data_IF_904856596272
#
_entry.id   IF_904856596272
#
_cell.length_a   1.000
_cell.length_b   1.000
_cell.length_c   1.000
_cell.angle_alpha   90.00
_cell.angle_beta   90.00
_cell.angle_gamma   90.00
#
_symmetry.space_group_name_H-M   'P 1'
#
loop_
_entity.id
_entity.type
_entity.pdbx_description
1 polymer ?
#
# COMPACT_ATOMS: atom_id res chain seq x y z
N UNK A 1 -8.50 -2.45 -7.64
CA UNK A 1 -7.09 -2.35 -7.03
C UNK A 1 -6.70 -1.05 -7.69
N UNK A 2 -6.81 -0.85 -9.09
CA UNK A 2 -5.83 0.37 -9.94
C UNK A 2 -6.48 1.20 -8.97
N UNK A 3 -7.75 1.59 -9.19
CA UNK A 3 -9.08 2.77 -8.89
C UNK A 3 -8.42 3.15 -6.83
N UNK A 4 -8.60 2.44 -6.52
CA UNK A 4 -8.03 2.20 -5.25
C UNK A 4 -6.72 3.15 -5.16
N UNK A 5 -5.87 2.67 -5.49
CA UNK A 5 -4.52 3.14 -5.85
C UNK A 5 -4.76 4.83 -6.64
N UNK A 6 -5.06 5.25 -7.23
CA UNK A 6 -5.40 6.40 -8.07
C UNK A 6 -5.79 7.32 -7.03
N UNK A 7 -7.03 6.86 -6.10
CA UNK A 7 -7.40 7.78 -4.86
C UNK A 7 -6.48 8.17 -3.72
N UNK A 8 -5.43 7.40 -3.76
CA UNK A 8 -4.44 8.01 -2.98
C UNK A 8 -3.15 8.57 -3.02
N UNK A 9 -3.33 8.83 -4.61
CA UNK A 9 -2.37 10.19 -5.09
C UNK A 9 -2.65 11.68 -4.83
N UNK A 10 -1.79 12.27 -4.33
CA UNK A 10 -2.18 13.62 -4.06
C UNK A 10 -1.19 13.81 -2.62
N UNK A 11 -1.70 15.42 -1.93
CA UNK A 11 -2.29 15.77 -1.22
C UNK A 11 -3.02 15.31 -0.15
N UNK A 12 -2.13 14.40 1.11
CA UNK A 12 -3.72 13.82 2.23
C UNK A 12 -2.98 14.24 3.53
N UNK A 13 -4.53 13.49 4.34
CA UNK A 13 -3.89 13.37 5.70
C UNK A 13 -4.13 12.01 5.54
N UNK A 14 -2.99 10.81 5.86
CA UNK A 14 -2.42 9.35 5.75
C UNK A 14 -2.55 9.00 7.38
N UNK A 15 -3.88 9.71 8.14
CA UNK A 15 -3.26 9.58 9.44
C UNK A 15 -3.99 7.86 10.12
N UNK A 16 -4.65 7.54 8.74
CA UNK A 16 -5.70 6.20 8.96
C UNK A 16 -4.55 5.00 7.95
N UNK A 17 -3.27 5.48 7.72
CA UNK A 17 -1.97 4.65 7.26
C UNK A 17 -1.00 4.77 7.74
N UNK A 18 -1.00 5.03 9.12
CA UNK A 18 0.14 4.99 10.52
C UNK A 18 -0.17 3.91 11.34
N UNK A 19 1.35 3.86 11.88
CA UNK A 19 1.16 3.06 13.17
C UNK A 19 0.99 3.67 14.44
N UNK A 20 0.63 3.47 15.24
CA UNK A 20 -0.13 4.10 16.39
C UNK A 20 0.93 5.01 17.22
N UNK A 21 2.51 4.40 17.31
CA UNK A 21 3.48 4.65 17.77
C UNK A 21 4.11 5.99 16.62
N UNK A 22 3.35 6.87 15.80
CA UNK A 22 4.34 7.55 14.80
C UNK A 22 4.56 8.78 15.33
N UNK A 23 5.27 9.16 15.62
CA UNK A 23 5.87 10.73 16.25
C UNK A 23 6.23 12.04 15.09
N UNK A 24 5.60 12.08 14.02
CA UNK A 24 5.98 12.90 12.87
C UNK A 24 4.94 13.93 13.34
N UNK A 25 5.30 15.09 13.34
CA UNK A 25 4.60 16.21 13.58
C UNK A 25 3.78 16.62 12.83
N UNK A 26 3.60 16.21 11.37
CA UNK A 26 2.56 16.47 10.62
C UNK A 26 2.16 15.06 9.75
N UNK A 27 1.02 14.46 9.99
CA UNK A 27 0.33 13.36 9.21
C UNK A 27 0.04 13.35 7.95
N UNK A 28 0.37 14.89 7.37
CA UNK A 28 -0.10 15.39 5.69
C UNK A 28 1.04 14.57 5.23
N UNK A 29 0.88 14.35 3.69
CA UNK A 29 2.38 13.66 2.60
C UNK A 29 1.33 14.16 1.37
N UNK A 30 2.52 13.67 0.81
CA UNK A 30 2.36 14.10 -0.75
C UNK A 30 3.00 12.76 -1.37
N UNK A 31 2.11 12.52 -2.14
CA UNK A 31 2.11 10.89 -2.92
C UNK A 31 2.08 10.83 -4.08
N UNK A 32 2.86 11.11 -5.18
CA UNK A 32 3.54 11.77 -6.04
C UNK A 32 2.86 10.95 -7.04
N UNK A 33 3.24 9.12 -6.75
CA UNK A 33 2.70 8.55 -7.85
C UNK A 33 2.55 7.27 -7.07
N UNK A 34 1.60 6.39 -7.45
CA UNK A 34 1.44 5.48 -6.90
C UNK A 34 0.75 4.09 -8.03
N UNK A 35 1.32 3.38 -8.77
CA UNK A 35 1.32 2.57 -9.78
C UNK A 35 1.00 0.73 -9.11
N UNK A 36 -0.12 0.20 -9.78
CA UNK A 36 0.24 -1.24 -9.47
C UNK A 36 0.32 -1.71 -10.11
N UNK A 37 1.63 -2.40 -11.02
CA UNK A 37 2.23 -3.51 -11.53
C UNK A 37 1.55 -4.93 -12.06
N UNK A 38 1.51 -5.61 -13.02
CA UNK A 38 1.35 -7.24 -12.50
C UNK A 38 2.90 -7.55 -12.99
N UNK A 39 3.20 -8.19 -11.94
CA UNK A 39 4.94 -8.69 -12.49
C UNK A 39 4.58 -9.96 -12.73
N UNK A 40 5.41 -10.46 -13.61
CA UNK A 40 5.37 -11.97 -14.56
C UNK A 40 6.60 -12.80 -13.69
N UNK A 41 6.02 -14.13 -13.45
CA UNK A 41 7.18 -14.90 -12.46
C UNK A 41 8.61 -14.66 -12.76
N UNK A 42 9.40 -14.30 -13.84
CA UNK A 42 10.50 -14.58 -14.44
C UNK A 42 11.43 -13.00 -13.94
N UNK A 43 11.02 -12.23 -13.42
CA UNK A 43 11.79 -10.79 -12.96
C UNK A 43 12.16 -10.59 -11.17
N UNK A 44 11.56 -11.26 -10.36
CA UNK A 44 11.61 -11.33 -9.00
C UNK A 44 11.94 -12.63 -8.48
N UNK A 45 11.92 -13.34 -9.06
CA UNK A 45 12.15 -15.08 -8.37
C UNK A 45 13.69 -15.07 -7.60
N UNK A 46 13.09 -15.19 -6.35
CA UNK A 46 13.69 -15.98 -5.32
C UNK A 46 13.35 -16.34 -3.98
N UNK A 47 12.39 -15.98 -3.97
CA UNK A 47 11.13 -16.10 -2.63
C UNK A 47 10.08 -16.64 -3.11
N UNK A 48 9.65 -18.03 -2.92
CA UNK A 48 8.08 -19.04 -3.04
C UNK A 48 7.78 -18.88 -4.50
N UNK A 49 8.01 -20.25 -4.54
CA UNK A 49 7.24 -21.56 -5.72
C UNK A 49 5.91 -21.67 -6.15
N UNK A 50 4.83 -21.05 -4.98
CA UNK A 50 3.95 -21.80 -5.47
C UNK A 50 2.52 -20.17 -5.19
N UNK A 51 3.29 -19.31 -5.72
CA UNK A 51 2.40 -18.13 -6.15
C UNK A 51 2.34 -17.86 -7.67
N UNK A 52 1.05 -17.84 -8.09
CA UNK A 52 0.33 -17.91 -9.32
C UNK A 52 0.36 -16.53 -9.99
N UNK A 53 0.35 -15.24 -9.27
CA UNK A 53 -0.05 -14.41 -9.05
C UNK A 53 0.85 -13.15 -8.49
N UNK A 54 1.92 -12.52 -9.21
CA UNK A 54 2.34 -11.37 -8.61
C UNK A 54 2.58 -9.71 -8.50
N UNK A 55 2.27 -9.11 -7.75
CA UNK A 55 1.50 -7.74 -7.56
C UNK A 55 2.52 -6.80 -7.82
N UNK A 56 3.23 -5.43 -8.09
CA UNK A 56 4.27 -5.08 -7.59
C UNK A 56 3.35 -3.52 -7.74
N UNK A 57 4.22 -2.70 -6.43
CA UNK A 57 3.14 -1.52 -6.06
C UNK A 57 4.67 -0.66 -6.11
N UNK A 58 4.59 0.17 -7.22
CA UNK A 58 5.67 1.78 -7.55
C UNK A 58 4.68 2.64 -6.69
N UNK A 59 5.69 3.08 -5.57
CA UNK A 59 4.93 4.33 -4.66
C UNK A 59 5.87 5.17 -5.02
N UNK A 60 5.69 6.63 -5.19
CA UNK A 60 6.85 8.06 -4.83
C UNK A 60 6.13 8.82 -4.43
N UNK A 61 6.99 9.50 -3.38
CA UNK A 61 6.29 10.53 -2.27
C UNK A 61 7.35 11.53 -1.59
N UNK A 62 7.34 12.58 -1.49
CA UNK A 62 8.16 13.45 -0.84
C UNK A 62 9.22 12.45 0.68
N UNK A 63 8.27 12.59 0.79
CA UNK A 63 8.17 11.61 2.69
C UNK A 63 7.21 10.64 2.41
N UNK A 64 7.88 9.04 3.88
CA UNK A 64 6.46 8.36 4.21
C UNK A 64 6.66 8.61 5.36
N UNK A 65 4.94 8.32 6.23
CA UNK A 65 4.74 7.90 8.16
C UNK A 65 5.22 6.45 8.48
N UNK A 66 5.86 6.17 9.13
CA UNK A 66 6.13 5.14 9.83
C UNK A 66 5.22 3.87 9.49
N UNK A 67 5.34 3.00 8.70
CA UNK A 67 4.60 1.72 8.26
C UNK A 67 3.80 2.57 7.39
N UNK A 68 3.49 3.08 6.83
CA UNK A 68 2.44 3.97 5.68
C UNK A 68 2.43 3.24 4.52
N UNK A 69 3.80 3.09 4.13
CA UNK A 69 3.70 2.06 2.56
C UNK A 69 3.07 0.60 3.03
N UNK A 70 3.36 -0.04 4.19
CA UNK A 70 2.30 -1.27 4.33
C UNK A 70 0.81 -1.35 4.82
N UNK A 71 0.78 -0.18 5.20
CA UNK A 71 -0.61 0.04 5.05
C UNK A 71 -1.39 0.33 3.81
N UNK A 72 -1.08 1.04 3.27
CA UNK A 72 -1.54 1.21 1.96
C UNK A 72 -1.49 -0.24 1.27
N UNK A 73 -0.19 -0.96 1.33
CA UNK A 73 -0.19 -2.55 0.73
C UNK A 73 -1.41 -3.23 0.78
N UNK A 74 -1.66 -3.34 1.74
CA UNK A 74 -2.67 -3.68 2.87
C UNK A 74 -4.05 -3.32 2.50
N UNK A 75 -4.22 -2.46 2.22
CA UNK A 75 -5.48 -1.37 2.06
C UNK A 75 -5.79 -1.77 0.45
N UNK A 76 -4.81 -2.04 -0.73
CA UNK A 76 -4.99 -2.22 -2.00
C UNK A 76 -5.14 -4.22 -1.60
N UNK A 77 -4.18 -4.76 -1.49
CA UNK A 77 -4.90 -6.53 -1.22
C UNK A 77 -5.94 -6.14 -0.84
N UNK A 78 -6.73 -6.04 0.19
CA UNK A 78 -8.06 -6.28 0.26
C UNK A 78 -9.33 -5.43 -0.68
N UNK A 79 -8.55 -4.59 -1.57
CA UNK A 79 -9.70 -4.29 -2.53
C UNK A 79 -9.44 -5.19 -3.42
N UNK A 80 -8.27 -5.35 -3.75
CA UNK A 80 -7.40 -6.48 -4.63
C UNK A 80 -8.85 -7.74 -4.47
N UNK A 81 -8.98 -8.19 -3.28
CA UNK A 81 -9.47 -9.65 -2.79
C UNK A 81 -10.81 -9.31 -2.93
N UNK A 82 -11.42 -8.36 -2.78
CA UNK A 82 -13.19 -7.82 -2.67
C UNK A 82 -13.30 -7.81 -1.53
N UNK A 83 -12.36 -7.77 0.09
CA UNK A 83 -13.18 -7.48 1.01
C UNK A 83 -13.19 -5.99 1.11
N UNK A 84 -12.32 -4.78 0.50
CA UNK A 84 -12.75 -3.40 0.85
C UNK A 84 -13.58 -2.65 -0.41
N UNK A 85 -14.19 -1.97 -0.38
CA UNK A 85 -14.69 -1.05 -1.65
C UNK A 85 -13.81 0.29 -1.66
N UNK A 86 -14.12 0.74 -3.28
CA UNK A 86 -13.69 1.86 -3.59
C UNK A 86 -14.20 3.18 -2.47
N UNK A 87 -15.49 3.30 -2.58
CA UNK A 87 -16.13 4.10 -1.02
C UNK A 87 -15.90 4.30 0.39
N UNK A 88 -14.83 2.83 0.96
CA UNK A 88 -14.35 2.45 2.22
C UNK A 88 -12.67 3.45 2.04
N UNK A 89 -11.99 2.96 1.33
CA UNK A 89 -11.18 3.73 0.68
C UNK A 89 -11.37 5.04 0.74
N UNK A 90 -12.26 5.69 0.10
CA UNK A 90 -12.25 7.34 0.52
C UNK A 90 -12.48 7.78 1.72
N UNK A 91 -13.43 7.01 2.65
CA UNK A 91 -13.51 7.43 3.83
C UNK A 91 -12.60 6.96 4.86
N UNK A 92 -11.71 6.21 4.85
CA UNK A 92 -10.34 6.13 5.64
C UNK A 92 -9.87 7.08 5.22
N UNK A 93 -9.48 7.53 3.69
CA UNK A 93 -8.65 8.69 3.67
C UNK A 93 -9.49 10.53 4.14
N UNK A 94 -10.33 10.13 4.32
CA UNK A 94 -11.08 11.38 4.75
C UNK A 94 -11.39 11.63 6.35
N UNK A 95 -11.39 10.38 6.63
CA UNK A 95 -11.52 10.65 8.35
C UNK A 95 -10.66 10.69 9.10
N UNK A 96 -9.37 9.90 8.88
CA UNK A 96 -8.07 10.00 9.33
C UNK A 96 -8.11 9.14 10.53
N UNK A 97 -8.84 8.30 10.51
CA UNK A 97 -9.19 7.44 11.55
C UNK A 97 -8.37 5.88 11.53
N UNK A 98 -7.22 5.89 12.90
CA UNK A 98 -5.99 4.68 12.47
C UNK A 98 -6.89 3.38 12.42
N UNK A 99 -8.51 3.72 13.17
CA UNK A 99 -9.11 2.37 13.32
C UNK A 99 -9.35 1.24 12.76
N UNK A 100 -9.54 2.57 11.42
CA UNK A 100 -10.21 1.69 10.10
C UNK A 100 -8.96 1.33 9.21
N UNK A 101 -7.99 1.67 9.50
CA UNK A 101 -6.80 0.83 9.10
C UNK A 101 -6.87 -0.70 8.98
N UNK A 102 -6.74 -1.49 7.77
CA UNK A 102 -6.13 -3.27 7.85
C UNK A 102 -5.43 -3.38 8.81
N UNK A 103 -5.20 -4.43 9.25
CA UNK A 103 -4.06 -5.38 9.93
C UNK A 103 -3.05 -4.99 8.68
N UNK A 104 -1.82 -4.66 9.31
CA UNK A 104 -0.24 -4.37 8.76
C UNK A 104 0.05 -5.65 8.11
N UNK A 105 0.43 -5.50 7.06
CA UNK A 105 0.42 -6.60 5.77
C UNK A 105 2.03 -6.90 6.13
N UNK A 106 1.92 -8.59 6.28
CA UNK A 106 3.40 -9.00 6.29
C UNK A 106 4.29 -8.96 4.88
N UNK A 107 4.85 -8.04 5.00
CA UNK A 107 5.85 -7.64 3.61
C UNK A 107 7.29 -7.21 4.32
N UNK A 108 8.17 -8.02 3.18
CA UNK A 108 9.83 -7.57 3.40
C UNK A 108 9.63 -6.36 2.01
N UNK A 109 10.40 -5.38 2.39
CA UNK A 109 10.55 -4.17 1.75
C UNK A 109 11.60 -4.49 0.43
N UNK A 110 11.57 -5.04 -0.91
CA UNK A 110 12.56 -4.60 -1.57
C UNK A 110 13.48 -3.53 -1.62
N UNK A 111 14.81 -2.84 -1.57
CA UNK A 111 15.70 -1.94 -1.44
C UNK A 111 15.24 -1.34 -2.09
N UNK A 112 14.75 0.32 -1.34
CA UNK A 112 14.43 1.61 -1.86
C UNK A 112 15.03 2.61 -1.28
N UNK A 113 15.39 3.88 -2.17
CA UNK A 113 15.44 5.05 -1.31
C UNK A 113 14.44 5.62 -0.89
N UNK A 114 14.23 6.40 0.26
CA UNK A 114 13.36 7.07 0.44
C UNK A 114 12.61 7.85 -0.19
N UNK A 115 12.63 8.02 -1.23
CA UNK A 115 11.55 8.94 -2.10
C UNK A 115 11.12 7.80 -3.61
N UNK A 116 11.19 6.56 -3.51
CA UNK A 116 11.04 5.52 -4.30
C UNK A 116 10.99 4.18 -3.64
N UNK A 117 10.02 3.49 -3.72
CA UNK A 117 9.87 1.68 -2.82
C UNK A 117 8.90 1.21 -3.78
N UNK A 118 9.50 -0.14 -3.88
CA UNK A 118 8.76 -0.99 -4.99
C UNK A 118 8.53 -2.41 -3.96
N UNK A 119 7.56 -2.52 -4.10
CA UNK A 119 6.69 -3.85 -2.65
C UNK A 119 5.97 -4.63 -3.84
N UNK A 120 6.67 -6.15 -3.62
CA UNK A 120 5.85 -6.81 -3.85
C UNK A 120 4.65 -7.80 -3.19
N UNK A 121 3.89 -7.29 -3.61
CA UNK A 121 2.70 -7.99 -2.85
C UNK A 121 1.95 -9.72 -3.72
N UNK A 122 1.99 -10.94 -3.02
CA UNK A 122 1.55 -12.49 -3.36
C UNK A 122 -0.05 -11.43 -2.80
N UNK A 123 -0.81 -11.76 -4.38
CA UNK A 123 -2.40 -11.53 -4.15
C UNK A 123 -2.67 -13.59 -4.53
N UNK A 124 -2.61 -13.89 -3.33
CA UNK A 124 -3.23 -15.47 -3.06
C UNK A 124 -4.99 -15.63 -3.37
N UNK A 125 -5.14 -16.27 -4.53
CA UNK A 125 -7.11 -15.96 -4.48
C UNK A 125 -6.69 -17.47 -3.97
N UNK A 126 -6.73 -18.08 -3.22
CA UNK A 126 -7.32 -19.59 -2.93
C UNK A 126 -8.51 -19.92 -2.78
N UNK A 127 -8.64 -20.58 -4.23
CA UNK A 127 -9.73 -21.22 -5.50
C UNK A 127 -10.61 -22.14 -3.89
#
# INVERSE_FOLDING_TARGET
MRDAAALLVGKHDFSAFRAVRCGAKSPVRDLLELAVVEDSPSTLAEFDLECTRRVALRLRARSFLHHQVRYIAATLVEVGLGKRSLQQVRDMLRSADSRQSPPCAPFAPLRGSCSSLLLVGVASKRR
#
